data_IF_457399454965
#
_entry.id   IF_457399454965
#
_cell.length_a   1.000
_cell.length_b   1.000
_cell.length_c   1.000
_cell.angle_alpha   90.00
_cell.angle_beta   90.00
_cell.angle_gamma   90.00
#
_symmetry.space_group_name_H-M   'P 1'
#
loop_
_entity.id
_entity.type
_entity.pdbx_description
1 polymer ?
#
# COMPACT_ATOMS: atom_id res chain seq x y z
N UNK A 1 -6.61 -10.32 -7.15
CA UNK A 1 -6.90 -8.96 -7.96
C UNK A 1 -6.78 -7.69 -7.51
N UNK A 2 -5.39 -7.27 -7.91
CA UNK A 2 -4.89 -5.94 -7.07
C UNK A 2 -5.65 -4.55 -6.83
N UNK A 3 -6.94 -4.30 -7.90
CA UNK A 3 -8.02 -3.32 -7.97
C UNK A 3 -8.86 -3.51 -6.68
N UNK A 4 -8.80 -4.64 -6.29
CA UNK A 4 -9.79 -4.62 -4.81
C UNK A 4 -9.32 -4.84 -3.40
N UNK A 5 -7.81 -4.54 -3.46
CA UNK A 5 -7.27 -4.38 -2.07
C UNK A 5 -7.39 -2.89 -2.20
N UNK A 6 -7.94 -1.73 -2.13
CA UNK A 6 -7.84 -0.39 -1.56
C UNK A 6 -8.57 -0.31 -0.21
N UNK A 7 -8.21 0.51 0.49
CA UNK A 7 -8.72 1.00 1.52
C UNK A 7 -9.35 2.16 2.27
N UNK A 8 -10.00 2.70 3.24
CA UNK A 8 -9.50 3.79 3.67
C UNK A 8 -8.58 4.31 4.65
N UNK A 9 -7.73 3.30 4.95
CA UNK A 9 -6.95 3.38 6.06
C UNK A 9 -5.80 2.34 6.17
N UNK A 10 -4.31 2.64 6.52
CA UNK A 10 -3.04 1.68 6.32
C UNK A 10 -3.93 0.39 6.41
N UNK A 11 -4.37 -0.14 7.66
CA UNK A 11 -4.73 -1.17 8.68
C UNK A 11 -5.72 -2.30 7.13
N UNK A 12 -6.47 -1.36 6.71
CA UNK A 12 -7.82 -1.84 5.34
C UNK A 12 -7.21 -2.54 4.36
N UNK A 13 -5.95 -1.42 3.78
CA UNK A 13 -5.47 -1.78 2.90
C UNK A 13 -4.48 -3.17 2.80
N UNK A 14 -4.05 -2.95 4.02
CA UNK A 14 -2.65 -4.46 4.32
C UNK A 14 -4.01 -6.00 4.69
N UNK A 15 -5.12 -5.66 5.67
CA UNK A 15 -5.79 -6.31 5.79
C UNK A 15 -6.46 -6.77 4.25
N UNK A 16 -6.48 -6.30 3.56
CA UNK A 16 -7.40 -6.69 2.19
C UNK A 16 -6.60 -7.15 1.28
N UNK A 17 -5.31 -6.72 1.26
CA UNK A 17 -4.60 -7.76 0.05
C UNK A 17 -3.99 -9.04 1.32
N UNK A 18 -4.22 -9.01 1.91
CA UNK A 18 -3.35 -10.32 2.57
C UNK A 18 -4.99 -11.73 2.82
N UNK A 19 -5.87 -11.29 2.66
CA UNK A 19 -7.55 -11.48 2.23
C UNK A 19 -7.47 -12.11 1.30
N UNK A 20 -7.17 -11.32 0.32
CA UNK A 20 -6.89 -11.69 -1.59
C UNK A 20 -6.27 -12.25 -1.84
N UNK A 21 -4.81 -12.86 -1.25
CA UNK A 21 -4.04 -13.80 -0.94
C UNK A 21 -2.84 -13.31 -1.81
N UNK A 22 -2.82 -12.16 -1.57
CA UNK A 22 -1.56 -10.82 -2.22
C UNK A 22 -0.32 -10.93 -1.66
N UNK A 23 -0.54 -11.27 -0.07
CA UNK A 23 0.61 -11.05 1.17
C UNK A 23 -0.21 -12.82 1.77
N UNK A 24 1.18 -13.30 2.13
CA UNK A 24 1.11 -14.53 3.00
C UNK A 24 1.29 -14.79 4.18
N UNK A 25 2.44 -13.85 4.09
CA UNK A 25 3.50 -13.93 5.74
C UNK A 25 2.73 -12.91 6.57
N UNK A 26 2.64 -13.26 7.21
CA UNK A 26 2.06 -12.81 8.91
C UNK A 26 2.56 -11.68 8.78
N UNK A 27 3.91 -11.65 9.01
CA UNK A 27 5.48 -10.99 9.83
C UNK A 27 5.13 -9.89 8.52
N UNK A 28 5.12 -9.79 7.41
CA UNK A 28 4.91 -8.83 6.36
C UNK A 28 3.89 -7.65 6.61
N UNK A 29 2.60 -8.60 6.90
CA UNK A 29 1.29 -7.68 7.42
C UNK A 29 1.37 -7.09 8.39
N UNK A 30 2.04 -7.71 9.40
CA UNK A 30 2.63 -6.80 10.97
C UNK A 30 3.47 -6.11 10.66
N UNK A 31 4.06 -5.91 9.50
CA UNK A 31 5.76 -4.86 9.80
C UNK A 31 4.46 -3.78 8.69
N UNK A 32 3.37 -4.27 7.85
CA UNK A 32 3.27 -3.03 7.13
C UNK A 32 2.24 -2.00 7.56
N UNK A 33 1.52 -2.83 8.45
CA UNK A 33 0.95 -2.24 9.15
C UNK A 33 0.81 -1.08 10.46
N UNK A 34 2.64 -1.36 10.72
CA UNK A 34 2.81 -0.50 11.54
C UNK A 34 3.84 0.69 10.71
N UNK A 35 3.60 0.66 9.45
CA UNK A 35 3.86 2.04 8.47
C UNK A 35 2.88 2.41 7.86
N UNK A 36 2.53 3.69 8.17
CA UNK A 36 1.44 4.18 7.71
C UNK A 36 2.15 4.49 6.38
N UNK A 37 1.64 4.31 5.48
CA UNK A 37 1.66 4.59 3.67
C UNK A 37 1.27 6.22 3.12
N UNK A 38 0.61 6.84 4.28
CA UNK A 38 0.20 7.98 4.26
C UNK A 38 1.51 8.95 4.27
N UNK A 39 2.41 8.43 5.21
CA UNK A 39 3.58 9.97 5.49
C UNK A 39 4.50 9.58 4.33
N UNK A 40 4.46 8.51 3.23
CA UNK A 40 5.60 8.74 2.28
C UNK A 40 5.01 9.15 0.99
N UNK A 41 3.66 10.12 1.08
CA UNK A 41 3.24 10.78 -0.17
C UNK A 41 3.56 12.17 0.06
N UNK A 42 4.20 13.13 -0.74
CA UNK A 42 5.28 13.90 -0.19
C UNK A 42 4.46 14.99 -1.19
N UNK A 43 3.56 15.00 -1.98
CA UNK A 43 2.73 15.58 -3.29
C UNK A 43 1.64 16.23 -2.03
N UNK A 44 1.77 17.10 -2.53
CA UNK A 44 0.37 18.64 -1.57
C UNK A 44 -1.34 17.65 -2.34
N UNK A 45 -1.66 17.28 -1.43
CA UNK A 45 -3.60 16.73 -1.80
C UNK A 45 -3.12 15.42 -2.23
N UNK A 46 -2.09 14.60 -2.38
CA UNK A 46 -1.98 12.66 -2.88
C UNK A 46 -1.96 12.43 -1.69
N UNK A 47 -2.44 12.89 -0.43
CA UNK A 47 -2.94 11.66 0.82
C UNK A 47 -4.33 11.04 0.90
N UNK A 48 -5.01 11.23 0.10
CA UNK A 48 -6.31 10.88 -0.42
C UNK A 48 -6.67 9.60 -1.21
N UNK A 49 -5.20 9.13 -2.17
CA UNK A 49 -4.99 8.23 -2.26
C UNK A 49 -4.01 7.24 -2.02
N UNK A 50 -3.81 7.30 -0.35
CA UNK A 50 -2.77 6.46 0.25
C UNK A 50 -3.03 5.13 0.17
N UNK A 51 -4.40 4.79 0.59
CA UNK A 51 -4.84 3.21 0.69
C UNK A 51 -5.22 2.81 -0.88
N UNK A 52 -4.66 2.90 -1.79
CA UNK A 52 -4.92 2.68 -3.19
C UNK A 52 -3.95 2.11 -3.59
N UNK A 53 -4.25 0.50 -4.02
CA UNK A 53 -3.16 -0.48 -4.39
C UNK A 53 -2.75 0.16 -5.68
N UNK A 54 -2.11 1.09 -5.86
CA UNK A 54 -1.33 1.20 -7.13
C UNK A 54 -0.28 2.48 -7.22
N UNK A 55 0.67 2.26 -7.85
CA UNK A 55 1.52 3.16 -7.69
C UNK A 55 1.26 4.63 -7.78
N UNK A 56 1.84 5.80 -6.53
CA UNK A 56 1.31 7.00 -6.53
C UNK A 56 2.62 7.45 -6.83
N UNK A 57 2.50 8.70 -7.34
CA UNK A 57 3.48 9.96 -8.28
C UNK A 57 4.48 10.42 -6.99
N UNK A 58 5.49 10.65 -6.30
CA UNK A 58 6.44 11.21 -5.08
C UNK A 58 6.71 12.49 -5.89
N UNK A 59 7.29 12.92 -7.00
CA UNK A 59 7.52 14.13 -8.14
C UNK A 59 8.72 13.54 -8.73
N UNK A 60 9.78 14.40 -9.15
CA UNK A 60 10.58 13.90 -9.81
C UNK A 60 10.44 12.70 -10.72
N UNK A 61 9.65 12.75 -11.44
CA UNK A 61 9.60 11.39 -12.52
C UNK A 61 9.68 10.03 -11.84
N UNK A 62 9.33 10.08 -10.58
CA UNK A 62 9.43 8.53 -10.07
C UNK A 62 7.58 8.83 -9.33
N UNK A 63 7.40 7.31 -8.95
CA UNK A 63 6.63 6.50 -7.80
C UNK A 63 6.87 5.94 -6.91
N UNK A 64 6.01 6.15 -5.71
CA UNK A 64 6.02 4.79 -4.46
C UNK A 64 5.51 3.34 -5.57
N UNK A 65 5.51 2.54 -5.39
CA UNK A 65 5.33 1.28 -5.67
C UNK A 65 3.97 1.14 -5.24
N UNK A 66 3.89 0.42 -6.17
CA UNK A 66 2.14 -0.40 -5.17
C UNK A 66 1.75 -1.36 -3.81
N UNK A 67 1.07 -1.15 -3.53
CA UNK A 67 0.96 -1.93 -1.95
C UNK A 67 1.89 -3.61 -2.16
N UNK A 68 0.71 -3.75 -3.21
CA UNK A 68 0.71 -5.68 -3.11
C UNK A 68 2.06 -5.74 -4.56
N UNK A 69 3.22 -5.07 -4.69
CA UNK A 69 4.56 -4.80 -5.43
C UNK A 69 5.66 -5.37 -4.16
N UNK A 70 4.80 -4.54 -3.01
CA UNK A 70 6.28 -4.64 -2.02
C UNK A 70 5.97 -5.35 -0.74
N UNK A 71 4.50 -5.73 -0.91
CA UNK A 71 3.99 -6.87 -0.03
C UNK A 71 4.64 -8.41 0.06
N UNK A 72 4.67 -8.86 -1.36
CA UNK A 72 5.44 -9.56 -2.03
C UNK A 72 7.16 -10.33 -1.51
N UNK A 73 7.17 -11.37 -0.54
CA UNK A 73 8.93 -11.82 -0.49
C UNK A 73 9.11 -12.19 -1.77
N UNK A 74 10.44 -11.82 -2.34
CA UNK A 74 11.23 -12.14 -3.41
C UNK A 74 12.20 -12.83 -3.45
#
# INVERSE_FOLDING_TARGET
MAWRSHGTTNNQLIQNLFTNGLMKSHRILEAMKKVDRANYLIIPGSQKYAYEDRPQSIGFGATISAPHMVSHPT
#
